data_IF_370081733690
#
_entry.id   IF_370081733690
#
_cell.length_a   1.000
_cell.length_b   1.000
_cell.length_c   1.000
_cell.angle_alpha   90.00
_cell.angle_beta   90.00
_cell.angle_gamma   90.00
#
_symmetry.space_group_name_H-M   'P 1'
#
loop_
_entity.id
_entity.type
_entity.pdbx_description
1 polymer ?
#
# COMPACT_ATOMS: atom_id res chain seq x y z
N UNK A 1 0.44 12.69 12.17
CA UNK A 1 -0.79 11.21 12.23
C UNK A 1 -0.18 10.03 12.27
N UNK A 2 -0.25 8.82 13.08
CA UNK A 2 0.13 7.64 12.37
C UNK A 2 -1.43 6.54 13.02
N UNK A 3 -1.65 6.00 11.86
CA UNK A 3 -2.59 4.99 11.88
C UNK A 3 -2.42 3.60 11.67
N UNK A 4 -2.27 2.81 12.86
CA UNK A 4 -2.11 1.35 12.41
C UNK A 4 -3.26 0.82 11.20
N UNK A 5 -2.67 0.03 10.22
CA UNK A 5 -4.00 -0.83 9.48
C UNK A 5 -4.65 -2.31 9.64
N UNK A 6 -5.41 -1.90 10.31
CA UNK A 6 -6.41 -3.40 10.71
C UNK A 6 -7.50 -3.76 9.92
N UNK A 7 -7.69 -4.95 9.18
CA UNK A 7 -6.42 -5.21 8.69
C UNK A 7 -5.35 -4.69 8.16
N UNK A 8 -4.00 -5.90 8.22
CA UNK A 8 -2.89 -5.17 7.21
C UNK A 8 -3.44 -5.02 5.60
N UNK A 9 -3.23 -4.51 4.72
CA UNK A 9 -3.45 -3.91 3.21
C UNK A 9 -2.61 -4.33 2.17
N UNK A 10 -2.91 -5.73 1.53
CA UNK A 10 -2.00 -5.97 0.83
C UNK A 10 -1.99 -5.02 -0.51
N UNK A 11 -0.32 -4.66 -0.73
CA UNK A 11 0.21 -3.70 -1.72
C UNK A 11 1.21 -4.02 -2.57
N UNK A 12 1.71 -3.41 -3.60
CA UNK A 12 2.56 -3.60 -4.76
C UNK A 12 3.37 -2.48 -4.36
N UNK A 13 4.97 -2.91 -4.63
CA UNK A 13 5.88 -1.35 -4.10
C UNK A 13 6.81 -1.33 -5.21
N UNK A 14 7.50 -0.68 -5.54
CA UNK A 14 8.96 -0.79 -6.51
C UNK A 14 9.75 -2.12 -6.17
N UNK A 15 9.66 -2.58 -5.21
CA UNK A 15 10.58 -3.48 -4.58
C UNK A 15 10.33 -4.80 -4.34
N UNK A 16 8.73 -4.81 -4.81
CA UNK A 16 8.10 -5.64 -4.33
C UNK A 16 6.58 -6.18 -3.83
N UNK A 17 5.87 -7.14 -3.61
CA UNK A 17 5.28 -7.38 -2.54
C UNK A 17 5.26 -7.58 -1.36
N UNK A 18 3.81 -7.16 -0.72
CA UNK A 18 4.14 -6.87 0.85
C UNK A 18 2.60 -6.51 1.33
N UNK A 19 2.44 -6.09 2.67
CA UNK A 19 1.67 -5.85 3.88
C UNK A 19 1.79 -4.40 4.20
N UNK A 20 1.23 -3.56 3.88
CA UNK A 20 1.28 -2.35 4.89
C UNK A 20 0.97 -2.64 6.33
N UNK A 21 1.63 -1.98 6.78
CA UNK A 21 1.52 -1.89 8.57
C UNK A 21 0.91 -0.75 9.09
N UNK A 22 1.31 0.23 8.88
CA UNK A 22 0.95 1.70 9.19
C UNK A 22 1.39 3.01 7.95
N UNK A 23 0.57 3.78 8.42
CA UNK A 23 0.47 5.24 7.55
C UNK A 23 1.33 6.53 8.41
N UNK A 24 1.90 6.83 7.84
CA UNK A 24 2.49 7.82 8.26
C UNK A 24 2.15 9.27 7.65
N UNK A 25 0.97 10.06 7.69
CA UNK A 25 0.66 11.11 7.43
C UNK A 25 1.28 12.62 7.68
N UNK A 26 1.80 13.25 6.73
CA UNK A 26 2.78 14.64 6.79
C UNK A 26 1.42 16.05 6.51
N UNK A 27 0.25 15.11 6.54
CA UNK A 27 -0.69 16.53 6.15
C UNK A 27 -0.48 16.59 4.54
N UNK A 28 -1.56 17.68 4.00
CA UNK A 28 -1.24 17.78 2.62
C UNK A 28 -0.64 18.28 1.86
N UNK A 29 1.08 18.57 2.47
CA UNK A 29 1.89 19.45 1.59
C UNK A 29 2.70 18.36 1.33
N UNK A 30 2.84 17.20 1.70
CA UNK A 30 3.75 16.14 0.97
C UNK A 30 3.69 14.26 1.30
N UNK A 31 3.74 14.15 0.65
CA UNK A 31 2.90 11.99 0.58
C UNK A 31 2.92 11.38 1.67
N UNK A 32 2.12 10.59 2.03
CA UNK A 32 2.31 10.11 3.17
C UNK A 32 3.01 9.36 3.17
N UNK A 33 3.51 8.50 4.13
CA UNK A 33 4.80 6.99 4.05
C UNK A 33 3.80 5.80 4.11
N UNK A 34 4.24 5.23 3.71
CA UNK A 34 3.59 3.75 4.11
C UNK A 34 4.70 2.47 4.89
N UNK A 35 4.38 2.20 5.47
CA UNK A 35 5.61 1.39 6.29
C UNK A 35 4.85 -0.61 5.77
N UNK A 36 6.09 -0.57 4.89
CA UNK A 36 5.46 -1.99 4.38
C UNK A 36 6.46 -3.14 4.51
N UNK A 37 5.88 -4.08 4.72
CA UNK A 37 7.21 -5.88 4.99
C UNK A 37 6.75 -6.35 3.72
N UNK A 38 7.74 -6.55 2.96
CA UNK A 38 8.06 -7.33 2.05
C UNK A 38 7.78 -8.80 2.13
N UNK A 39 7.06 -9.08 1.31
CA UNK A 39 7.10 -10.95 1.49
C UNK A 39 7.95 -12.17 1.01
N UNK A 40 9.05 -11.54 0.18
CA UNK A 40 9.77 -12.02 0.29
C UNK A 40 10.95 -12.35 0.79
N UNK A 41 11.78 -11.18 1.76
CA UNK A 41 12.79 -10.85 2.10
C UNK A 41 12.30 -10.55 4.01
N UNK A 42 11.53 -10.52 4.11
CA UNK A 42 10.72 -9.62 5.73
C UNK A 42 11.12 -8.08 5.90
N UNK A 43 11.75 -7.78 4.93
CA UNK A 43 12.52 -6.37 5.10
C UNK A 43 11.35 -5.38 5.58
N UNK A 44 11.46 -4.55 6.05
CA UNK A 44 10.65 -3.28 6.24
C UNK A 44 10.99 -2.23 5.48
N UNK A 45 10.34 -1.80 4.61
CA UNK A 45 10.63 -0.55 4.06
C UNK A 45 9.41 0.98 4.03
N UNK A 46 10.00 1.87 3.94
CA UNK A 46 9.25 2.99 3.62
C UNK A 46 8.75 3.65 2.16
N UNK A 47 7.47 3.50 1.88
CA UNK A 47 7.65 3.81 0.77
C UNK A 47 6.24 5.07 0.21
N UNK A 48 6.74 5.80 -0.75
CA UNK A 48 5.67 6.96 -0.83
C UNK A 48 4.32 6.58 -1.56
N UNK A 49 3.08 7.26 -0.87
CA UNK A 49 1.54 7.10 -1.57
C UNK A 49 1.65 7.22 -2.89
N UNK A 50 2.91 7.68 -3.31
CA UNK A 50 2.64 7.64 -4.96
C UNK A 50 3.19 6.91 -5.93
N UNK A 51 3.83 6.03 -5.06
CA UNK A 51 4.85 4.74 -5.43
C UNK A 51 4.01 3.78 -5.26
N UNK A 52 2.99 3.66 -4.70
CA UNK A 52 2.40 2.32 -3.92
C UNK A 52 1.09 1.67 -4.62
N UNK A 53 1.19 0.59 -4.43
CA UNK A 53 -0.30 0.33 -5.18
C UNK A 53 -1.31 -0.78 -4.12
N UNK A 54 -2.18 0.45 -3.89
CA UNK A 54 -3.23 -1.30 -2.72
C UNK A 54 -3.62 -2.30 -3.84
N UNK A 55 -3.38 -3.87 -3.10
CA UNK A 55 -4.38 -4.32 -4.14
C UNK A 55 -5.20 -5.79 -3.82
N UNK A 56 -5.89 -6.35 -4.67
CA UNK A 56 -6.72 -6.90 -3.87
C UNK A 56 -6.76 -8.07 -2.73
N UNK A 57 -7.52 -8.38 -2.68
CA UNK A 57 -7.23 -9.99 -1.26
C UNK A 57 -8.67 -10.65 -1.73
N UNK A 58 -8.35 -11.99 -2.02
CA UNK A 58 -9.48 -12.70 -2.37
C UNK A 58 -9.55 -13.54 -1.21
N UNK A 59 -8.97 -13.54 -0.33
CA UNK A 59 -9.44 -14.30 1.42
C UNK A 59 -10.38 -13.35 1.70
N UNK A 60 -10.70 -11.99 1.74
CA UNK A 60 -11.35 -11.03 2.06
C UNK A 60 -12.08 -10.62 0.85
N UNK A 61 -12.60 -11.34 -0.06
CA UNK A 61 -13.20 -11.00 -1.30
C UNK A 61 -12.99 -9.22 -1.61
N UNK A 62 -12.04 -8.93 -1.75
CA UNK A 62 -11.53 -7.97 -2.16
C UNK A 62 -10.55 -7.98 -3.53
N UNK A 63 -11.58 -6.92 -4.89
CA UNK A 63 -10.97 -7.65 -6.05
C UNK A 63 -10.09 -6.67 -5.97
N UNK A 64 -8.80 -7.05 -7.19
CA UNK A 64 -7.84 -6.39 -7.38
C UNK A 64 -8.24 -4.96 -8.52
N UNK A 65 -7.80 -3.78 -8.29
CA UNK A 65 -7.94 -2.64 -9.08
C UNK A 65 -7.82 -2.85 -10.44
N UNK A 66 -8.88 -2.39 -10.96
CA UNK A 66 -9.16 -3.00 -12.44
C UNK A 66 -8.04 -1.87 -12.97
N UNK A 67 -7.57 -2.33 -14.43
CA UNK A 67 -6.14 -2.00 -15.22
C UNK A 67 -6.94 -0.61 -15.24
N UNK A 68 -5.77 0.88 -15.78
CA UNK A 68 -5.75 1.75 -15.82
C UNK A 68 -6.91 1.75 -17.43
N UNK A 69 -7.90 2.44 -17.55
CA UNK A 69 -8.62 2.86 -18.40
C UNK A 69 -9.10 4.48 -18.51
N UNK A 70 -8.94 4.99 -19.39
CA UNK A 70 -9.48 6.68 -19.40
C UNK A 70 -10.83 6.97 -18.80
N UNK A 71 -11.85 5.83 -18.17
CA UNK A 71 -12.71 5.97 -17.55
C UNK A 71 -12.95 6.09 -16.36
N UNK A 72 -11.61 5.13 -15.32
CA UNK A 72 -11.15 5.18 -14.37
C UNK A 72 -10.50 6.29 -13.47
N UNK A 73 -10.24 7.22 -13.53
CA UNK A 73 -9.74 8.20 -12.97
C UNK A 73 -10.11 8.35 -11.38
#
# INVERSE_FOLDING_TARGET
MILQLNPHIWVTTPLGEGHALFLIDYGPSINSVWVVQLFDSGNVIHVDSAEIRVMGNEMYGIPDPAPFTERNI
#
